data_IF_430791647517
#
_entry.id   IF_430791647517
#
_cell.length_a   1.000
_cell.length_b   1.000
_cell.length_c   1.000
_cell.angle_alpha   90.00
_cell.angle_beta   90.00
_cell.angle_gamma   90.00
#
_symmetry.space_group_name_H-M   'P 1'
#
loop_
_entity.id
_entity.type
_entity.pdbx_description
1 polymer ?
#
# COMPACT_ATOMS: atom_id res chain seq x y z
N UNK A 1 -6.79 13.60 11.46
CA UNK A 1 -7.21 14.67 9.76
C UNK A 1 -7.08 14.06 8.85
N UNK A 2 -8.48 14.06 7.64
CA UNK A 2 -8.40 13.78 6.63
C UNK A 2 -7.74 14.67 5.30
N UNK A 3 -6.64 14.12 4.62
CA UNK A 3 -5.85 14.19 3.75
C UNK A 3 -6.16 14.68 2.31
N UNK A 4 -6.82 15.54 1.45
CA UNK A 4 -7.12 14.96 0.00
C UNK A 4 -5.90 14.33 -0.92
N UNK A 5 -6.49 13.55 -1.77
CA UNK A 5 -5.35 13.41 -2.80
C UNK A 5 -4.90 14.02 -3.74
N UNK A 6 -4.99 15.40 -3.86
CA UNK A 6 -4.57 16.38 -4.49
C UNK A 6 -2.99 16.63 -3.57
N UNK A 7 -3.93 17.41 -1.88
CA UNK A 7 -2.78 17.11 -0.86
C UNK A 7 -1.92 16.29 -1.03
N UNK A 8 -2.26 15.33 -0.99
CA UNK A 8 -0.78 14.10 -0.92
C UNK A 8 0.01 13.96 -1.97
N UNK A 9 -0.63 14.07 -3.37
CA UNK A 9 0.56 14.20 -4.21
C UNK A 9 1.15 15.47 -4.55
N UNK A 10 0.59 16.64 -4.11
CA UNK A 10 1.75 17.89 -4.02
C UNK A 10 2.64 17.41 -2.90
N UNK A 11 2.50 17.03 -1.91
CA UNK A 11 3.37 16.83 -0.95
C UNK A 11 4.34 15.43 -1.21
N UNK A 12 3.96 14.62 -1.34
CA UNK A 12 4.64 13.33 -2.17
C UNK A 12 5.65 14.01 -3.64
N UNK A 13 5.64 14.50 -4.14
CA UNK A 13 5.72 15.13 -5.58
C UNK A 13 6.64 16.09 -5.34
N UNK A 14 6.65 17.28 -3.75
CA UNK A 14 7.43 18.28 -3.32
C UNK A 14 8.61 17.13 -3.05
N UNK A 15 8.25 16.11 -2.12
CA UNK A 15 9.53 15.78 -1.03
C UNK A 15 10.26 14.56 -2.71
N UNK A 16 9.97 14.53 -3.35
CA UNK A 16 10.73 13.58 -4.37
C UNK A 16 11.48 14.52 -5.59
N UNK A 17 10.81 15.73 -5.33
CA UNK A 17 11.88 16.94 -6.42
C UNK A 17 13.29 17.57 -5.40
N UNK A 18 12.54 17.52 -3.89
CA UNK A 18 14.04 18.06 -2.98
C UNK A 18 14.90 17.49 -3.13
N UNK A 19 14.85 16.04 -3.23
CA UNK A 19 16.10 15.00 -2.98
C UNK A 19 16.53 14.58 -1.60
N UNK A 20 15.93 15.36 -0.57
CA UNK A 20 16.59 15.37 0.85
C UNK A 20 16.44 13.86 1.16
N UNK A 21 15.46 12.85 0.31
CA UNK A 21 14.75 11.66 0.43
C UNK A 21 13.56 11.95 1.98
N UNK A 22 12.94 10.81 2.18
CA UNK A 22 11.57 10.87 3.15
C UNK A 22 11.35 9.68 3.50
N UNK A 23 10.35 9.12 4.35
CA UNK A 23 9.83 7.99 4.69
C UNK A 23 8.36 8.36 4.72
N UNK A 24 7.44 7.99 4.12
CA UNK A 24 5.95 8.42 4.20
C UNK A 24 5.47 6.90 3.90
N UNK A 25 4.05 6.79 5.06
CA UNK A 25 2.94 6.00 4.92
C UNK A 25 1.46 6.41 4.38
N UNK A 26 1.43 6.21 3.28
CA UNK A 26 0.03 6.43 2.72
C UNK A 26 -1.30 5.16 3.42
N UNK A 27 -1.84 5.71 4.58
CA UNK A 27 -2.64 5.03 4.99
C UNK A 27 -4.54 5.33 4.03
N UNK A 28 -4.34 4.53 3.48
CA UNK A 28 -6.07 5.02 2.66
C UNK A 28 -6.37 3.37 2.47
N UNK A 29 -7.64 3.43 3.09
CA UNK A 29 -8.97 3.02 3.24
C UNK A 29 -9.16 2.18 1.57
N UNK A 30 -9.81 1.02 1.46
CA UNK A 30 -10.38 0.05 -0.08
C UNK A 30 -10.94 1.66 -0.70
N UNK A 31 -11.11 1.76 -1.75
CA UNK A 31 -11.70 2.45 -2.34
C UNK A 31 -11.18 3.67 -2.91
N UNK A 32 -10.70 4.29 -2.01
CA UNK A 32 -10.07 6.19 -1.88
C UNK A 32 -9.32 6.35 -2.82
N UNK A 33 -9.05 5.52 -3.58
CA UNK A 33 -8.05 6.12 -5.02
C UNK A 33 -6.40 6.21 -4.57
N UNK A 34 -6.04 5.25 -3.87
CA UNK A 34 -4.69 4.99 -3.62
C UNK A 34 -4.10 4.49 -4.56
N UNK A 35 -4.61 3.65 -5.30
CA UNK A 35 -3.34 3.13 -6.37
C UNK A 35 -4.00 4.50 -7.61
N UNK A 36 -4.56 5.17 -7.71
CA UNK A 36 -4.82 6.21 -8.72
C UNK A 36 -3.38 6.99 -8.38
N UNK A 37 -3.46 7.56 -7.47
CA UNK A 37 -2.74 8.50 -7.00
C UNK A 37 -1.06 8.10 -6.85
N UNK A 38 -1.22 6.78 -6.57
CA UNK A 38 0.46 6.05 -6.92
C UNK A 38 0.86 5.88 -8.49
N UNK A 39 -0.36 5.71 -8.91
CA UNK A 39 -0.01 5.46 -10.47
C UNK A 39 -0.15 6.95 -11.31
N UNK A 40 -0.16 8.23 -10.79
CA UNK A 40 -0.41 9.46 -10.94
C UNK A 40 1.28 9.47 -10.88
N UNK A 41 1.83 9.31 -9.50
CA UNK A 41 3.17 10.05 -8.81
C UNK A 41 4.16 9.47 -10.04
N UNK A 42 4.04 7.78 -10.06
CA UNK A 42 4.50 7.38 -11.23
C UNK A 42 4.43 7.96 -12.84
N UNK A 43 3.93 8.37 -13.16
CA UNK A 43 3.46 8.54 -14.67
C UNK A 43 4.49 9.91 -14.28
N UNK A 44 3.78 11.13 -13.55
CA UNK A 44 4.58 12.13 -13.40
C UNK A 44 5.73 12.37 -13.54
N UNK A 45 6.48 11.52 -13.17
CA UNK A 45 8.03 11.29 -12.80
C UNK A 45 8.62 10.75 -14.07
N UNK A 46 7.64 9.23 -14.43
CA UNK A 46 8.71 8.97 -15.55
C UNK A 46 8.50 9.50 -17.03
N UNK A 47 7.45 10.25 -17.09
CA UNK A 47 7.24 11.38 -19.05
C UNK A 47 8.31 11.89 -18.78
N UNK A 48 8.98 12.58 -17.26
CA UNK A 48 10.47 12.87 -17.76
C UNK A 48 12.02 12.33 -17.57
N UNK A 49 11.58 10.30 -17.66
CA UNK A 49 12.67 9.42 -17.76
C UNK A 49 13.11 9.66 -16.85
N UNK A 50 12.73 10.02 -15.42
CA UNK A 50 13.14 10.22 -13.95
C UNK A 50 12.72 8.13 -13.50
N UNK A 51 13.57 7.84 -12.36
CA UNK A 51 13.75 6.60 -12.21
C UNK A 51 12.32 6.93 -10.74
N UNK A 52 11.39 5.43 -10.67
CA UNK A 52 11.07 5.38 -9.69
C UNK A 52 10.47 3.86 -9.82
N UNK A 53 10.24 3.55 -8.70
CA UNK A 53 10.37 1.60 -8.62
C UNK A 53 8.86 1.69 -8.20
N UNK A 54 8.27 1.01 -8.61
CA UNK A 54 7.03 0.48 -8.12
C UNK A 54 6.97 -0.92 -7.67
N UNK A 55 6.66 -1.01 -6.25
CA UNK A 55 6.53 -2.28 -5.83
C UNK A 55 5.29 -2.78 -5.10
N UNK A 56 4.86 -4.15 -4.60
CA UNK A 56 3.92 -4.35 -4.02
C UNK A 56 4.32 -5.94 -3.24
N UNK A 57 3.75 -6.31 -2.33
CA UNK A 57 3.90 -7.13 -1.32
C UNK A 57 3.22 -8.74 -2.13
N UNK A 58 2.21 -8.39 -2.99
CA UNK A 58 1.58 -9.08 -3.99
C UNK A 58 1.73 -9.20 -5.23
N UNK A 59 1.60 -10.47 -6.40
CA UNK A 59 1.82 -10.67 -7.54
C UNK A 59 0.52 -9.72 -8.00
N UNK A 60 -0.54 -9.57 -7.77
CA UNK A 60 -1.98 -9.14 -7.89
C UNK A 60 -1.99 -7.30 -8.01
N UNK A 61 -1.37 -7.05 -6.48
CA UNK A 61 -1.34 -5.85 -6.16
C UNK A 61 -0.11 -4.72 -7.10
N UNK A 62 0.49 -5.61 -7.72
CA UNK A 62 2.16 -5.47 -8.54
C UNK A 62 1.46 -5.60 -10.14
N UNK A 63 0.28 -6.02 -10.41
CA UNK A 63 0.03 -5.91 -12.07
C UNK A 63 -0.65 -4.43 -12.05
N UNK A 64 -1.35 -4.08 -11.22
CA UNK A 64 -1.88 -3.06 -10.96
C UNK A 64 -1.39 -1.22 -11.06
N UNK A 65 0.07 -1.47 -10.50
CA UNK A 65 0.63 -0.77 -10.42
C UNK A 65 1.32 -0.51 -11.96
N UNK A 66 1.52 0.19 -12.18
CA UNK A 66 2.24 1.00 -13.76
C UNK A 66 3.68 0.32 -13.70
N UNK A 67 4.44 -0.88 -14.10
CA UNK A 67 5.62 -1.23 -14.62
C UNK A 67 6.12 -2.41 -13.21
N UNK A 68 4.42 -2.58 -12.19
CA UNK A 68 5.15 -2.99 -10.88
C UNK A 68 5.62 -4.63 -10.72
N UNK A 69 6.45 -4.50 -9.59
CA UNK A 69 7.04 -5.97 -9.60
C UNK A 69 6.52 -6.40 -7.87
N UNK A 70 6.04 -7.74 -7.97
CA UNK A 70 6.19 -7.74 -6.13
C UNK A 70 7.76 -7.49 -5.49
N UNK A 71 7.83 -6.97 -4.00
CA UNK A 71 8.67 -6.73 -3.62
C UNK A 71 10.15 -7.52 -3.60
N UNK A 72 9.44 -8.78 -2.89
CA UNK A 72 10.00 -10.15 -3.77
C UNK A 72 11.39 -10.24 -4.66
N UNK A 73 10.68 -9.61 -6.17
CA UNK A 73 11.07 -9.81 -7.07
C UNK A 73 12.01 -8.78 -7.74
N UNK A 74 11.62 -7.36 -6.91
CA UNK A 74 12.28 -5.96 -7.43
C UNK A 74 13.25 -6.41 -6.73
N UNK A 75 12.99 -6.27 -5.08
CA UNK A 75 14.60 -6.24 -4.52
C UNK A 75 15.41 -7.32 -4.15
N UNK A 76 15.08 -8.64 -4.62
CA UNK A 76 15.78 -9.55 -4.53
C UNK A 76 15.49 -10.02 -2.85
N UNK A 77 14.39 -9.97 -2.28
CA UNK A 77 13.99 -10.56 -0.99
C UNK A 77 14.31 -12.07 -0.86
N UNK A 78 14.95 -12.08 0.65
CA UNK A 78 15.29 -13.49 0.50
C UNK A 78 14.11 -14.46 1.18
N UNK A 79 13.94 -15.33 1.02
CA UNK A 79 12.27 -15.71 1.90
C UNK A 79 12.91 -16.31 3.52
N UNK A 80 14.18 -16.54 3.66
CA UNK A 80 14.66 -16.77 4.69
C UNK A 80 16.04 -15.96 5.21
N UNK A 81 15.78 -15.07 6.39
CA UNK A 81 17.69 -15.14 7.06
C UNK A 81 18.26 -15.53 7.60
N UNK A 82 19.22 -16.34 8.12
CA UNK A 82 19.83 -17.35 9.08
C UNK A 82 19.68 -16.09 10.41
N UNK A 83 20.18 -15.39 9.76
CA UNK A 83 20.31 -13.96 11.29
C UNK A 83 19.80 -12.58 10.18
N UNK A 84 18.39 -12.61 11.02
CA UNK A 84 17.06 -11.52 10.64
C UNK A 84 17.66 -10.08 10.81
N UNK A 85 18.60 -9.91 12.27
CA UNK A 85 18.97 -8.68 12.75
C UNK A 85 20.37 -7.75 11.27
N UNK A 86 20.87 -8.80 10.80
CA UNK A 86 21.80 -8.87 9.76
C UNK A 86 21.18 -9.11 8.36
N UNK A 87 19.59 -8.66 7.90
CA UNK A 87 18.57 -9.61 6.98
C UNK A 87 19.29 -8.37 5.62
N UNK A 88 19.76 -8.78 5.15
CA UNK A 88 20.65 -8.13 3.50
C UNK A 88 19.75 -8.99 2.16
N UNK A 89 18.81 -7.78 0.96
CA UNK A 89 18.53 -8.50 -0.22
C UNK A 89 19.45 -8.88 -0.48
N UNK A 90 19.42 -10.23 -1.71
CA UNK A 90 20.60 -10.43 -2.65
C UNK A 90 20.51 -9.94 -4.12
N UNK A 91 21.21 -8.64 -3.65
CA UNK A 91 21.79 -7.70 -4.84
C UNK A 91 22.74 -7.10 -4.34
N UNK A 92 23.82 -7.39 -5.59
CA UNK A 92 25.01 -6.87 -5.56
C UNK A 92 25.41 -5.64 -6.12
N UNK A 93 26.20 -4.92 -5.54
CA UNK A 93 26.96 -3.29 -6.12
C UNK A 93 27.01 -3.37 -7.46
N UNK A 94 27.43 -4.70 -7.89
CA UNK A 94 28.00 -4.41 -9.48
C UNK A 94 26.81 -4.97 -10.23
N UNK A 95 25.52 -4.48 -10.23
CA UNK A 95 24.46 -5.37 -11.06
C UNK A 95 23.83 -4.54 -11.98
N UNK A 96 22.83 -4.33 -12.86
CA UNK A 96 22.22 -3.74 -13.41
C UNK A 96 21.10 -3.61 -12.25
N UNK A 97 20.48 -4.03 -11.93
CA UNK A 97 19.52 -4.02 -11.23
C UNK A 97 20.23 -3.09 -9.46
N UNK A 98 21.16 -3.01 -9.05
CA UNK A 98 22.09 -2.18 -8.15
C UNK A 98 22.16 -0.78 -8.85
N UNK A 99 22.36 -0.46 -9.97
CA UNK A 99 22.44 0.50 -10.78
C UNK A 99 21.69 1.46 -11.12
N UNK A 100 20.09 0.43 -11.17
CA UNK A 100 18.73 1.05 -11.23
C UNK A 100 18.09 1.80 -10.13
N UNK A 101 18.62 0.99 -8.91
CA UNK A 101 18.30 1.53 -7.64
C UNK A 101 19.54 2.59 -7.25
N UNK A 102 20.25 2.77 -7.38
CA UNK A 102 21.30 4.11 -7.48
C UNK A 102 21.02 5.26 -7.81
N UNK A 103 20.49 5.07 -9.11
CA UNK A 103 19.56 5.78 -10.03
C UNK A 103 17.91 6.35 -9.53
N UNK A 104 17.39 5.40 -8.95
CA UNK A 104 16.35 5.64 -8.47
C UNK A 104 15.99 7.20 -7.22
N UNK A 105 14.82 7.60 -7.80
CA UNK A 105 14.00 8.84 -6.76
C UNK A 105 13.60 8.73 -5.56
N UNK A 106 12.51 7.79 -5.96
CA UNK A 106 11.68 6.96 -4.89
C UNK A 106 11.29 5.78 -5.48
N UNK A 107 10.78 4.78 -4.26
CA UNK A 107 10.41 3.41 -3.97
C UNK A 107 8.78 3.80 -3.57
N UNK A 108 7.77 3.24 -4.30
CA UNK A 108 6.57 3.37 -3.92
C UNK A 108 6.07 1.57 -3.68
N UNK A 109 5.84 1.13 -2.67
CA UNK A 109 5.65 -0.23 -1.93
C UNK A 109 3.97 -0.06 -1.45
N UNK A 110 3.28 -0.79 -2.66
CA UNK A 110 1.63 -0.94 -2.26
C UNK A 110 1.37 -2.37 -1.53
N UNK A 111 0.04 -2.17 -1.07
CA UNK A 111 -0.38 -3.41 -0.05
C UNK A 111 1.14 -3.89 0.72
N UNK A 112 1.95 -2.73 1.20
CA UNK A 112 2.68 -2.95 2.24
C UNK A 112 2.41 -3.54 3.73
N UNK A 113 1.72 -3.52 4.22
CA UNK A 113 0.99 -4.12 5.37
C UNK A 113 1.08 -5.37 5.38
N UNK A 114 1.09 -6.16 4.55
CA UNK A 114 1.04 -7.69 4.28
C UNK A 114 2.75 -8.06 4.57
N UNK A 115 3.79 -6.73 4.63
CA UNK A 115 4.96 -7.22 4.48
C UNK A 115 5.83 -7.42 5.93
N UNK A 116 7.07 -8.44 6.48
CA UNK A 116 7.51 -8.71 7.37
C UNK A 116 8.43 -7.52 7.53
N UNK A 117 8.29 -6.83 8.69
CA UNK A 117 9.57 -6.29 9.05
C UNK A 117 11.03 -6.57 8.76
N UNK A 118 11.15 -7.49 8.94
CA UNK A 118 12.47 -7.96 8.59
C UNK A 118 12.69 -7.63 7.01
N UNK A 119 11.70 -8.18 6.40
CA UNK A 119 12.17 -7.16 4.76
C UNK A 119 12.23 -6.29 4.32
N UNK A 120 11.44 -5.00 4.99
CA UNK A 120 11.35 -3.53 4.89
C UNK A 120 12.89 -3.61 5.37
N UNK A 121 13.72 -3.94 6.78
CA UNK A 121 14.71 -3.35 7.15
C UNK A 121 16.02 -4.14 5.99
N UNK A 122 15.49 -5.50 5.73
CA UNK A 122 16.75 -5.80 4.37
C UNK A 122 16.75 -5.23 3.31
N UNK A 123 15.38 -4.37 2.56
CA UNK A 123 16.06 -3.43 1.65
C UNK A 123 16.50 -2.27 2.35
N UNK A 124 15.87 -1.69 3.51
CA UNK A 124 16.95 -0.73 3.71
C UNK A 124 18.19 -0.84 3.90
N UNK A 125 18.67 -1.76 4.79
CA UNK A 125 20.23 -2.07 4.66
C UNK A 125 21.14 -1.87 3.30
N UNK A 126 19.89 -2.56 2.22
CA UNK A 126 20.43 -2.84 0.96
C UNK A 126 20.55 -1.65 0.10
N UNK A 127 19.45 -0.75 0.90
CA UNK A 127 19.45 0.01 -0.59
C UNK A 127 20.63 1.81 0.38
N UNK A 128 21.07 1.65 1.24
CA UNK A 128 22.26 2.29 1.94
C UNK A 128 23.53 1.85 1.76
N UNK A 129 23.79 0.63 1.41
CA UNK A 129 24.82 -0.55 1.02
C UNK A 129 25.26 0.06 -0.51
N UNK A 130 24.11 -0.25 -1.37
CA UNK A 130 24.31 -0.44 -2.77
C UNK A 130 24.35 1.54 -3.07
N UNK A 131 24.12 2.08 -2.22
CA UNK A 131 24.27 3.78 -2.56
C UNK A 131 25.16 4.72 -1.81
N UNK A 132 25.80 3.90 -0.44
CA UNK A 132 26.86 4.66 0.03
C UNK A 132 26.59 6.00 0.45
N UNK A 133 25.23 5.52 0.90
CA UNK A 133 24.83 6.92 1.65
C UNK A 133 23.63 6.16 2.95
N UNK A 134 24.44 6.71 4.15
CA UNK A 134 23.91 6.60 5.12
C UNK A 134 22.15 7.02 5.67
N UNK A 135 21.91 8.11 5.01
CA UNK A 135 20.37 8.38 5.50
C UNK A 135 20.04 7.29 5.33
N UNK A 136 18.45 7.22 5.73
CA UNK A 136 17.52 6.38 5.33
C UNK A 136 16.98 6.08 3.93
N UNK A 137 16.86 4.57 3.86
CA UNK A 137 16.70 3.82 2.32
C UNK A 137 18.17 4.51 1.35
N UNK A 138 18.98 5.21 1.54
CA UNK A 138 20.30 5.56 0.90
C UNK A 138 19.74 6.92 0.73
N UNK A 139 19.00 7.69 0.97
CA UNK A 139 18.31 8.87 0.64
C UNK A 139 17.50 9.35 -0.20
N UNK A 140 16.61 8.07 -0.46
CA UNK A 140 15.48 8.24 -1.52
C UNK A 140 14.24 8.64 -0.79
N UNK A 141 13.09 8.73 -1.51
CA UNK A 141 11.68 8.94 -0.97
C UNK A 141 11.30 7.16 -0.99
N UNK A 142 11.12 7.25 0.16
CA UNK A 142 10.15 5.49 0.30
C UNK A 142 8.99 6.07 0.95
N UNK A 143 7.95 5.45 -0.25
CA UNK A 143 6.79 5.44 -0.21
C UNK A 143 5.86 4.05 0.41
N UNK A 144 5.38 4.00 1.25
CA UNK A 144 5.08 2.41 1.72
C UNK A 144 3.03 3.39 1.69
N UNK A 145 2.40 2.16 1.29
CA UNK A 145 0.89 2.72 0.78
C UNK A 145 0.34 1.11 1.42
N UNK A 146 -0.77 1.03 2.33
CA UNK A 146 -1.58 -0.14 2.20
C UNK A 146 -3.18 0.40 2.92
N UNK A 147 -3.54 -0.36 3.65
CA UNK A 147 -4.67 -0.58 4.45
C UNK A 147 -4.49 -1.69 5.63
N UNK A 148 -4.10 -1.22 6.83
CA UNK A 148 -3.93 -1.94 7.94
C UNK A 148 -5.51 -2.49 8.42
N UNK A 149 -6.27 -2.35 7.91
CA UNK A 149 -7.94 -2.64 8.28
C UNK A 149 -8.16 -3.87 6.93
N UNK A 150 -7.25 -3.74 6.26
CA UNK A 150 -7.95 -5.10 4.66
C UNK A 150 -7.10 -6.38 5.30
N UNK A 151 -5.70 -6.55 5.42
CA UNK A 151 -5.01 -8.01 6.02
C UNK A 151 -3.77 -7.66 7.00
N UNK A 152 -3.40 -8.33 7.35
CA UNK A 152 -2.22 -8.83 8.34
C UNK A 152 -1.11 -9.43 7.51
N UNK A 153 0.02 -8.65 8.20
CA UNK A 153 1.05 -10.34 7.86
C UNK A 153 1.14 -11.43 7.74
N UNK A 154 1.41 -12.15 6.97
CA UNK A 154 1.31 -13.83 7.29
C UNK A 154 1.72 -14.68 7.42
N UNK A 155 1.67 -14.81 9.15
CA UNK A 155 3.02 -15.57 10.05
C UNK A 155 2.67 -16.86 10.11
N UNK A 156 3.72 -18.04 9.42
CA UNK A 156 3.80 -19.31 9.45
C UNK A 156 3.69 -20.24 10.53
N UNK A 157 2.50 -20.55 10.82
CA UNK A 157 2.37 -21.03 12.10
C UNK A 157 1.76 -19.70 13.42
N UNK A 158 1.42 -18.90 12.92
CA UNK A 158 1.38 -17.94 13.84
C UNK A 158 -0.38 -18.14 14.45
N UNK A 159 -0.04 -18.80 16.18
CA UNK A 159 -1.41 -19.18 16.76
C UNK A 159 -1.89 -17.05 17.03
N UNK A 160 -3.29 -17.48 16.85
CA UNK A 160 -4.29 -16.59 17.27
C UNK A 160 -5.00 -16.60 18.51
N UNK A 161 -5.31 -15.53 19.24
CA UNK A 161 -5.90 -15.63 20.25
C UNK A 161 -7.20 -16.33 19.84
N UNK A 162 -7.71 -17.50 20.50
CA UNK A 162 -8.98 -18.40 20.45
C UNK A 162 -9.85 -18.47 21.79
N UNK A 163 -10.95 -18.40 21.04
CA UNK A 163 -12.40 -18.53 22.44
C UNK A 163 -11.77 -19.60 23.04
N UNK A 164 -12.59 -20.23 24.06
CA UNK A 164 -12.94 -21.73 24.61
C UNK A 164 -13.26 -22.18 24.01
N UNK A 165 -14.36 -21.79 22.67
CA UNK A 165 -15.39 -22.22 21.87
C UNK A 165 -14.69 -22.70 20.79
N UNK A 166 -13.24 -22.38 20.37
CA UNK A 166 -12.67 -22.67 19.43
C UNK A 166 -12.50 -21.78 18.09
N UNK A 167 -12.98 -20.49 18.61
CA UNK A 167 -13.68 -18.88 17.65
C UNK A 167 -12.18 -18.61 17.49
N UNK A 168 -11.78 -17.87 16.46
CA UNK A 168 -10.91 -16.81 16.05
C UNK A 168 -11.24 -15.86 17.11
N UNK A 169 -10.68 -14.94 18.09
CA UNK A 169 -10.60 -13.57 18.74
C UNK A 169 -10.60 -12.87 17.36
N UNK A 170 -11.19 -12.08 16.93
CA UNK A 170 -10.77 -10.23 16.81
C UNK A 170 -11.07 -9.67 17.34
N UNK A 171 -9.85 -8.72 17.40
CA UNK A 171 -9.52 -7.18 18.19
C UNK A 171 -10.60 -6.97 18.27
N UNK A 172 -11.39 -5.58 18.85
CA UNK A 172 -12.12 -4.66 18.89
C UNK A 172 -11.09 -3.26 17.65
N UNK A 173 -10.67 -3.35 17.30
CA UNK A 173 -10.06 -2.26 16.99
C UNK A 173 -10.43 -2.98 15.10
N UNK A 174 -10.52 -4.44 14.82
CA UNK A 174 -9.93 -5.19 13.58
C UNK A 174 -11.74 -5.27 12.93
N UNK A 175 -12.73 -5.38 13.85
CA UNK A 175 -13.63 -5.74 13.54
C UNK A 175 -14.66 -4.89 14.70
N UNK A 176 -15.48 -3.92 14.40
CA UNK A 176 -16.55 -2.67 15.27
C UNK A 176 -17.60 -3.38 14.83
N UNK A 177 -18.00 -4.90 15.78
CA UNK A 177 -18.99 -5.79 15.72
C UNK A 177 -20.63 -5.08 16.05
N UNK A 178 -19.97 -3.75 15.89
CA UNK A 178 -21.56 -2.69 16.31
C UNK A 178 -22.19 -2.54 14.66
N UNK A 179 -21.67 -2.96 13.66
CA UNK A 179 -21.76 -2.89 11.95
C UNK A 179 -21.70 -4.31 11.73
N UNK A 180 -22.33 -5.47 12.17
CA UNK A 180 -23.24 -6.35 12.15
C UNK A 180 -24.58 -6.09 11.36
N UNK A 181 -24.43 -6.19 9.90
CA UNK A 181 -25.41 -6.00 9.30
C UNK A 181 -26.61 -7.34 8.65
N UNK A 182 -27.67 -7.47 9.32
CA UNK A 182 -28.65 -8.69 9.67
C UNK A 182 -29.07 -8.90 7.69
N UNK A 183 -29.37 -7.71 7.34
CA UNK A 183 -30.27 -7.19 5.94
C UNK A 183 -29.47 -6.49 4.65
N UNK A 184 -29.81 -6.44 3.62
CA UNK A 184 -29.09 -5.54 2.70
C UNK A 184 -30.06 -4.09 2.68
N UNK A 185 -31.18 -4.09 3.59
CA UNK A 185 -31.22 -2.63 3.79
C UNK A 185 -30.94 -2.29 4.79
N UNK A 186 -30.45 -2.79 5.51
CA UNK A 186 -29.68 -1.89 7.05
C UNK A 186 -27.88 -1.61 6.51
N UNK A 187 -27.41 -2.38 5.53
CA UNK A 187 -26.21 -2.10 4.68
C UNK A 187 -26.81 -0.94 4.16
N UNK A 188 -27.30 -0.49 3.49
CA UNK A 188 -27.67 0.82 2.27
C UNK A 188 -27.89 1.52 3.46
N UNK A 189 -28.60 1.42 4.49
CA UNK A 189 -29.03 2.78 5.33
C UNK A 189 -27.43 3.10 6.19
N UNK A 190 -26.66 2.15 6.75
CA UNK A 190 -25.66 2.58 7.20
C UNK A 190 -24.55 2.58 6.18
N UNK A 191 -24.43 2.70 4.79
CA UNK A 191 -23.28 3.05 3.68
C UNK A 191 -23.89 4.19 3.20
N UNK A 192 -25.44 4.53 3.03
CA UNK A 192 -25.88 5.68 2.98
C UNK A 192 -26.82 5.94 3.37
N UNK A 193 -26.97 6.54 4.78
CA UNK A 193 -27.92 7.17 5.48
C UNK A 193 -28.59 8.35 4.64
N UNK A 194 -30.28 7.99 4.79
CA UNK A 194 -30.81 9.16 4.11
C UNK A 194 -30.85 8.84 2.63
N UNK A 195 -30.47 7.85 2.36
CA UNK A 195 -30.06 8.00 0.60
C UNK A 195 -31.87 8.55 0.12
N UNK A 196 -32.32 8.24 -0.17
CA UNK A 196 -33.73 8.84 -0.56
C UNK A 196 -33.92 10.53 -0.42
N UNK A 197 -33.28 11.15 0.34
CA UNK A 197 -33.56 12.67 0.32
C UNK A 197 -32.01 13.28 -0.20
N UNK A 198 -31.10 11.84 -0.70
CA UNK A 198 -29.76 12.40 -1.17
C UNK A 198 -29.54 12.18 -2.26
N UNK A 199 -30.02 11.63 -3.07
CA UNK A 199 -30.00 10.53 -3.98
C UNK A 199 -29.94 11.54 -5.79
N UNK A 200 -30.29 12.62 -5.21
CA UNK A 200 -30.33 13.84 -6.03
C UNK A 200 -29.11 14.50 -5.91
N UNK A 201 -28.29 14.75 -4.39
CA UNK A 201 -27.09 14.90 -4.47
C UNK A 201 -25.90 14.39 -4.87
N UNK A 202 -25.37 14.95 -6.07
CA UNK A 202 -24.34 14.08 -6.65
C UNK A 202 -22.17 14.24 -5.73
N UNK A 203 -22.62 15.73 -5.20
CA UNK A 203 -21.47 15.54 -4.36
C UNK A 203 -21.52 15.03 -2.93
N UNK A 204 -22.48 14.40 -2.32
CA UNK A 204 -22.99 13.58 -1.34
C UNK A 204 -22.34 12.44 -1.76
N UNK A 205 -23.32 11.78 -3.03
CA UNK A 205 -22.92 10.72 -3.57
C UNK A 205 -21.37 10.37 -3.88
N UNK A 206 -20.82 11.28 -4.57
CA UNK A 206 -19.67 10.84 -5.06
C UNK A 206 -18.38 10.56 -3.80
N UNK A 207 -18.91 11.37 -2.45
CA UNK A 207 -18.20 11.14 -1.10
C UNK A 207 -18.29 9.54 -0.61
N UNK A 208 -19.04 9.04 -0.99
CA UNK A 208 -19.36 7.74 -0.41
C UNK A 208 -19.73 7.09 -1.43
N UNK A 209 -19.43 6.97 -2.95
CA UNK A 209 -19.10 5.66 -3.95
C UNK A 209 -18.08 4.93 -3.63
N UNK A 210 -18.70 3.75 -3.51
CA UNK A 210 -17.63 2.22 -3.40
C UNK A 210 -16.81 2.44 -5.13
N UNK A 211 -16.00 2.80 -5.64
CA UNK A 211 -15.44 2.98 -6.60
C UNK A 211 -15.04 1.42 -6.52
N UNK A 212 -15.65 0.56 -7.49
CA UNK A 212 -15.39 -0.68 -7.49
C UNK A 212 -15.25 -1.22 -8.90
N UNK A 213 -14.66 -2.28 -9.33
CA UNK A 213 -14.58 -2.30 -11.14
C UNK A 213 -15.60 -3.47 -11.19
N UNK A 214 -16.13 -2.66 -12.42
CA UNK A 214 -17.37 -2.97 -12.96
C UNK A 214 -17.38 -4.77 -13.27
N UNK A 215 -18.05 -5.43 -12.21
CA UNK A 215 -18.21 -7.11 -12.46
C UNK A 215 -19.80 -6.86 -12.29
N UNK A 216 -20.37 -8.66 -12.94
CA UNK A 216 -21.50 -8.48 -12.60
C UNK A 216 -22.60 -8.39 -11.03
N UNK A 217 -21.55 -8.91 -10.58
CA UNK A 217 -21.95 -8.68 -8.95
C UNK A 217 -22.43 -7.67 -8.75
N UNK A 218 -21.65 -6.17 -9.11
CA UNK A 218 -21.56 -5.09 -8.78
C UNK A 218 -22.94 -4.15 -9.64
N UNK A 219 -22.89 -4.81 -10.82
CA UNK A 219 -24.16 -4.55 -11.97
C UNK A 219 -25.54 -4.60 -11.36
N UNK A 220 -25.18 -6.51 -10.64
CA UNK A 220 -26.85 -6.65 -10.03
C UNK A 220 -26.93 -5.97 -8.88
N UNK A 221 -25.82 -5.11 -8.08
CA UNK A 221 -26.20 -3.87 -6.49
C UNK A 221 -26.47 -2.41 -7.33
N UNK A 222 -26.33 -2.54 -8.43
CA UNK A 222 -26.33 -0.92 -9.05
C UNK A 222 -27.65 -0.50 -9.60
N UNK A 223 -28.50 -1.74 -9.82
CA UNK A 223 -29.81 -1.79 -10.38
C UNK A 223 -31.00 -1.22 -9.38
#
# INVERSE_FOLDING_TARGET
>A
MAITIKSAYDKLVSAINTGEGGFFFLDAPGGTGKTFLINLILATFRQDGRILIAAASSGIAATVLSGGRTAHSAFKIKLKYPDPDRAVCDIRRRTNKAFLLQKCLAIIWGECTMTNKTNLEAVERTLRDIRDDERLFGGIVMILAGDFRQTLPVIKRGTYPIEDNGNIKLGPDLCNLHLLVESEDQLIDKVFPDLQNNISNREWLCKRAILAATNEIVDRLNK
#
